data_IF_420307522763
#
_entry.id   IF_420307522763
#
_cell.length_a   1.000
_cell.length_b   1.000
_cell.length_c   1.000
_cell.angle_alpha   90.00
_cell.angle_beta   90.00
_cell.angle_gamma   90.00
#
_symmetry.space_group_name_H-M   'P 1'
#
loop_
_entity.id
_entity.type
_entity.pdbx_description
1 polymer ?
#
# COMPACT_ATOMS: atom_id res chain seq x y z
N UNK A 1 -63.52 23.05 14.04
CA UNK A 1 -62.15 22.07 14.36
C UNK A 1 -61.78 21.43 13.07
N UNK A 2 -61.44 21.56 12.49
CA UNK A 2 -60.79 21.05 11.15
C UNK A 2 -59.77 19.73 11.41
N UNK A 3 -60.23 18.62 11.17
CA UNK A 3 -59.34 17.56 11.42
C UNK A 3 -58.00 17.29 10.58
N UNK A 4 -56.83 17.64 10.87
CA UNK A 4 -55.95 17.23 10.09
C UNK A 4 -55.62 15.88 10.26
N UNK A 5 -55.57 15.04 9.19
CA UNK A 5 -55.32 13.60 8.79
C UNK A 5 -53.89 13.93 8.15
N UNK A 6 -53.36 12.73 8.54
CA UNK A 6 -51.91 12.48 8.47
C UNK A 6 -51.41 12.07 6.98
N UNK A 7 -50.50 12.79 6.62
CA UNK A 7 -49.91 12.32 5.29
C UNK A 7 -49.14 11.00 5.45
N UNK A 8 -49.34 9.84 4.59
CA UNK A 8 -48.64 8.07 4.80
C UNK A 8 -47.82 8.73 3.74
N UNK A 9 -46.36 8.70 3.86
CA UNK A 9 -45.27 8.23 3.36
C UNK A 9 -45.58 7.33 1.90
N UNK A 10 -45.54 7.54 0.81
CA UNK A 10 -45.51 5.99 -0.16
C UNK A 10 -44.09 6.00 -0.30
N UNK A 11 -44.27 4.64 -0.44
CA UNK A 11 -42.48 3.74 -0.53
C UNK A 11 -42.49 3.88 -2.59
N UNK A 12 -40.96 4.66 -2.94
CA UNK A 12 -41.30 4.75 -3.84
C UNK A 12 -41.08 3.37 -4.74
N UNK A 13 -41.40 3.35 -5.87
CA UNK A 13 -42.18 1.90 -7.04
C UNK A 13 -39.93 1.32 -7.10
N UNK A 14 -40.68 0.06 -7.20
CA UNK A 14 -39.48 -0.57 -7.25
C UNK A 14 -38.92 -0.19 -8.84
N UNK A 15 -37.52 0.31 -8.41
CA UNK A 15 -36.85 0.36 -10.23
C UNK A 15 -36.42 -1.18 -10.73
N UNK A 16 -36.70 -0.57 -12.09
CA UNK A 16 -36.43 -1.62 -13.25
C UNK A 16 -35.17 -2.11 -13.65
N UNK A 17 -34.79 -3.75 -13.34
CA UNK A 17 -33.42 -4.12 -13.34
C UNK A 17 -32.74 -3.74 -14.82
N UNK A 18 -31.60 -3.19 -14.89
CA UNK A 18 -30.54 -2.65 -16.42
C UNK A 18 -30.69 -3.90 -17.45
N UNK A 19 -30.76 -3.68 -18.84
CA UNK A 19 -30.79 -3.60 -19.47
C UNK A 19 -29.78 -5.17 -20.14
N UNK A 20 -30.07 -6.20 -20.21
CA UNK A 20 -28.98 -7.53 -20.38
C UNK A 20 -28.07 -7.94 -21.01
N UNK A 21 -28.51 -6.75 -21.78
CA UNK A 21 -27.10 -6.57 -23.40
C UNK A 21 -25.69 -6.15 -23.47
N UNK A 22 -25.30 -5.67 -22.15
CA UNK A 22 -23.67 -5.27 -22.42
C UNK A 22 -23.00 -5.99 -21.56
N UNK A 23 -23.64 -7.31 -20.47
CA UNK A 23 -22.75 -7.96 -20.48
C UNK A 23 -21.73 -9.24 -20.94
N UNK A 24 -22.43 -9.53 -22.36
CA UNK A 24 -21.64 -10.49 -23.39
C UNK A 24 -20.30 -9.60 -23.80
N UNK A 25 -20.37 -8.37 -24.39
CA UNK A 25 -18.99 -7.58 -24.20
C UNK A 25 -17.89 -7.90 -23.16
N UNK A 26 -18.08 -7.66 -22.34
CA UNK A 26 -17.15 -7.55 -21.41
C UNK A 26 -16.24 -8.83 -21.10
N UNK A 27 -16.50 -9.82 -21.32
CA UNK A 27 -16.35 -10.86 -20.80
C UNK A 27 -14.98 -11.76 -22.12
N UNK A 28 -15.32 -11.04 -23.01
CA UNK A 28 -14.48 -11.05 -24.73
C UNK A 28 -13.22 -10.51 -24.41
N UNK A 29 -13.30 -9.37 -23.83
CA UNK A 29 -12.01 -8.09 -24.16
C UNK A 29 -11.03 -8.71 -22.67
N UNK A 30 -11.41 -9.47 -21.60
CA UNK A 30 -10.37 -9.62 -20.36
C UNK A 30 -9.87 -11.09 -20.96
N UNK A 31 -10.78 -11.56 -21.58
CA UNK A 31 -9.71 -13.32 -22.09
C UNK A 31 -8.86 -12.87 -23.23
N UNK A 32 -8.83 -11.36 -24.19
CA UNK A 32 -7.78 -11.06 -25.00
C UNK A 32 -6.71 -10.34 -24.37
N UNK A 33 -6.88 -9.77 -22.76
CA UNK A 33 -5.95 -8.99 -22.19
C UNK A 33 -5.03 -9.62 -21.57
N UNK A 34 -5.56 -11.48 -20.72
CA UNK A 34 -5.07 -12.16 -20.00
C UNK A 34 -4.25 -12.83 -20.97
N UNK A 35 -4.62 -13.58 -22.37
CA UNK A 35 -3.50 -14.08 -22.70
C UNK A 35 -2.59 -13.19 -23.38
N UNK A 36 -2.49 -11.78 -23.60
CA UNK A 36 -1.16 -11.10 -24.00
C UNK A 36 -0.30 -10.87 -22.90
N UNK A 37 -0.66 -10.54 -21.25
CA UNK A 37 0.05 -10.35 -19.98
C UNK A 37 1.20 -12.12 -19.98
N UNK A 38 0.29 -12.89 -20.05
CA UNK A 38 0.50 -14.20 -20.13
C UNK A 38 2.05 -14.41 -20.75
N UNK A 39 2.08 -13.88 -22.18
CA UNK A 39 3.07 -14.07 -23.30
C UNK A 39 3.96 -13.61 -22.70
N UNK A 40 3.83 -11.77 -22.80
CA UNK A 40 5.11 -11.30 -21.82
C UNK A 40 5.61 -11.86 -20.91
N UNK A 41 5.11 -12.50 -19.75
CA UNK A 41 5.77 -12.91 -18.95
C UNK A 41 6.46 -13.88 -19.26
N UNK A 42 6.51 -14.90 -20.07
CA UNK A 42 7.12 -16.02 -20.58
C UNK A 42 8.34 -15.40 -21.40
N UNK A 43 7.98 -14.39 -22.36
CA UNK A 43 9.25 -13.33 -22.65
C UNK A 43 10.05 -13.43 -21.55
N UNK A 44 10.01 -12.62 -20.75
CA UNK A 44 10.85 -11.68 -19.85
C UNK A 44 11.18 -12.81 -18.97
N UNK A 45 11.02 -14.42 -18.50
CA UNK A 45 11.39 -15.22 -18.00
C UNK A 45 12.56 -15.55 -18.84
N UNK A 46 12.69 -16.12 -20.54
CA UNK A 46 12.89 -16.42 -21.16
C UNK A 46 14.48 -15.84 -21.08
N UNK A 47 14.18 -14.65 -21.39
CA UNK A 47 15.06 -13.95 -21.49
C UNK A 47 15.68 -13.79 -19.81
N UNK A 48 15.74 -13.86 -19.02
CA UNK A 48 16.71 -13.81 -17.33
C UNK A 48 16.93 -14.72 -17.47
N UNK A 49 16.52 -16.31 -17.94
CA UNK A 49 17.05 -17.39 -17.96
C UNK A 49 18.43 -17.95 -19.14
N UNK A 50 18.22 -17.13 -20.50
CA UNK A 50 19.40 -16.86 -20.79
C UNK A 50 20.46 -16.49 -20.46
N UNK A 51 20.05 -14.62 -19.50
CA UNK A 51 21.16 -13.98 -19.23
C UNK A 51 21.86 -14.59 -18.22
N UNK A 52 21.39 -15.43 -17.23
CA UNK A 52 22.24 -16.42 -16.43
C UNK A 52 22.88 -17.70 -16.86
N UNK A 53 22.76 -18.04 -18.21
CA UNK A 53 23.54 -18.58 -18.80
C UNK A 53 24.85 -18.53 -19.59
N UNK A 54 24.61 -17.47 -20.19
CA UNK A 54 25.78 -16.28 -20.75
C UNK A 54 26.30 -15.54 -20.01
N UNK A 55 26.76 -15.10 -18.62
CA UNK A 55 27.01 -14.69 -17.67
C UNK A 55 28.09 -15.77 -16.52
N UNK A 56 27.16 -16.84 -16.38
CA UNK A 56 28.08 -17.93 -15.07
C UNK A 56 28.94 -18.14 -15.70
N UNK A 57 30.18 -17.61 -15.72
CA UNK A 57 31.55 -18.29 -15.62
C UNK A 57 32.65 -16.99 -15.56
N UNK A 58 33.28 -16.53 -15.03
CA UNK A 58 34.80 -16.64 -14.65
C UNK A 58 34.75 -16.25 -12.91
N UNK A 59 35.45 -17.05 -12.16
CA UNK A 59 35.49 -16.90 -11.10
C UNK A 59 37.21 -17.44 -10.56
N UNK A 60 38.58 -17.37 -10.96
CA UNK A 60 39.27 -17.58 -10.87
C UNK A 60 39.98 -17.83 -9.14
N UNK A 61 40.09 -18.71 -8.99
CA UNK A 61 41.37 -18.85 -7.73
C UNK A 61 42.39 -18.15 -7.62
N UNK A 62 42.47 -17.86 -6.78
CA UNK A 62 43.95 -16.40 -6.66
C UNK A 62 44.44 -17.61 -5.12
N UNK A 63 45.29 -18.64 -5.38
CA UNK A 63 45.98 -18.51 -4.27
C UNK A 63 47.50 -18.18 -4.07
N UNK A 64 47.61 -17.25 -3.62
CA UNK A 64 49.03 -17.13 -2.73
C UNK A 64 49.09 -16.50 -1.53
N UNK A 65 49.49 -16.78 -0.56
CA UNK A 65 50.41 -16.52 0.24
C UNK A 65 51.10 -16.97 1.72
N UNK A 66 51.89 -17.27 2.34
CA UNK A 66 53.34 -17.46 3.51
C UNK A 66 52.73 -18.28 4.55
N UNK A 67 53.39 -19.45 4.76
CA UNK A 67 53.66 -19.52 5.71
C UNK A 67 55.08 -18.68 6.65
N UNK A 68 54.52 -17.98 7.51
CA UNK A 68 55.35 -17.70 9.18
C UNK A 68 55.23 -18.21 10.51
N UNK A 69 55.72 -18.73 11.12
CA UNK A 69 55.65 -19.31 12.40
C UNK A 69 55.36 -18.16 13.52
N UNK A 70 54.49 -18.55 14.63
CA UNK A 70 54.33 -18.71 15.80
C UNK A 70 55.29 -17.56 17.06
N UNK A 71 55.23 -16.73 17.35
CA UNK A 71 54.71 -16.86 18.88
C UNK A 71 54.03 -15.74 19.82
N UNK A 72 52.96 -16.46 20.55
CA UNK A 72 53.02 -15.30 22.41
C UNK A 72 52.07 -14.18 22.43
N UNK A 73 51.13 -14.24 22.31
CA UNK A 73 50.63 -13.28 23.25
C UNK A 73 48.48 -13.58 23.14
N UNK A 74 48.28 -13.47 24.06
CA UNK A 74 46.74 -13.76 24.75
C UNK A 74 45.56 -14.29 23.71
N UNK A 75 45.33 -15.41 24.28
CA UNK A 75 44.17 -16.44 24.57
C UNK A 75 42.91 -15.71 24.66
N UNK A 76 42.40 -14.46 23.59
CA UNK A 76 41.10 -14.59 24.20
C UNK A 76 40.17 -15.84 23.23
N UNK A 77 39.75 -16.59 23.59
CA UNK A 77 39.12 -17.45 23.38
C UNK A 77 37.71 -17.14 21.97
N UNK A 78 38.38 -16.69 20.76
CA UNK A 78 37.73 -16.52 20.05
C UNK A 78 36.63 -17.28 19.64
N UNK A 79 35.50 -17.50 20.67
CA UNK A 79 34.64 -18.21 20.72
C UNK A 79 34.27 -18.32 18.75
N UNK A 80 35.06 -19.92 18.67
CA UNK A 80 34.44 -20.40 16.71
C UNK A 80 32.79 -20.24 16.45
N UNK A 81 31.94 -19.32 16.66
CA UNK A 81 30.96 -18.73 16.56
C UNK A 81 30.31 -20.16 15.85
N UNK A 82 29.34 -21.10 15.80
CA UNK A 82 28.93 -22.22 15.51
C UNK A 82 27.85 -21.44 14.64
N UNK A 83 27.99 -20.92 13.46
CA UNK A 83 26.67 -20.63 12.42
C UNK A 83 25.85 -21.63 12.37
N UNK A 84 24.88 -21.35 12.38
CA UNK A 84 23.39 -21.51 11.71
C UNK A 84 22.98 -22.79 12.93
N UNK A 85 22.97 -22.50 14.60
CA UNK A 85 22.79 -23.27 15.19
C UNK A 85 21.30 -22.61 16.19
N UNK A 86 21.09 -21.50 15.47
CA UNK A 86 19.63 -20.45 15.85
C UNK A 86 20.14 -20.31 17.39
N UNK A 87 21.16 -19.79 17.54
CA UNK A 87 21.99 -18.71 18.84
C UNK A 87 22.96 -17.84 18.71
N UNK A 88 22.08 -16.46 18.75
CA UNK A 88 23.05 -15.59 18.39
C UNK A 88 23.67 -15.05 19.27
N UNK A 89 25.06 -15.50 18.41
CA UNK A 89 26.63 -15.27 19.73
C UNK A 89 27.32 -14.19 19.41
N UNK A 90 27.88 -13.76 20.74
CA UNK A 90 28.87 -12.84 20.65
C UNK A 90 29.63 -12.78 19.48
N UNK A 91 29.78 -11.75 18.61
CA UNK A 91 30.70 -11.81 17.28
C UNK A 91 29.61 -12.13 15.98
N UNK A 92 28.61 -12.54 16.32
CA UNK A 92 27.84 -12.97 15.22
C UNK A 92 26.25 -11.33 14.88
N UNK A 93 26.05 -11.18 13.78
CA UNK A 93 24.97 -9.56 13.75
C UNK A 93 24.06 -10.25 12.29
N UNK A 94 22.79 -9.50 12.36
CA UNK A 94 21.76 -10.17 11.83
C UNK A 94 22.31 -9.96 10.49
N UNK A 95 23.27 -9.11 9.85
CA UNK A 95 23.47 -9.17 8.50
C UNK A 95 24.10 -10.70 7.64
N UNK A 96 25.19 -10.61 8.51
CA UNK A 96 26.08 -12.14 8.37
C UNK A 96 25.64 -13.17 8.84
N UNK A 97 24.71 -13.53 9.42
CA UNK A 97 24.69 -14.33 10.14
C UNK A 97 22.67 -14.34 10.65
N UNK A 98 22.28 -14.11 9.58
CA UNK A 98 20.25 -13.84 9.89
C UNK A 98 19.96 -15.47 10.31
N UNK A 99 20.40 -16.42 9.72
CA UNK A 99 19.87 -17.70 10.49
C UNK A 99 19.96 -17.83 11.82
N UNK A 100 20.99 -17.07 13.12
CA UNK A 100 21.01 -17.23 14.11
C UNK A 100 20.60 -16.26 14.69
N UNK A 101 20.63 -14.92 13.98
CA UNK A 101 20.36 -13.51 14.84
C UNK A 101 19.33 -12.78 13.66
N UNK A 102 17.67 -13.57 14.33
CA UNK A 102 16.91 -12.49 13.39
C UNK A 102 16.40 -11.19 14.30
N UNK A 103 15.80 -10.15 14.05
CA UNK A 103 15.36 -8.75 14.42
C UNK A 103 14.50 -9.32 15.28
N UNK A 104 13.98 -8.60 16.21
CA UNK A 104 12.62 -8.58 16.47
C UNK A 104 11.26 -7.65 16.04
N UNK A 105 9.97 -8.37 15.66
CA UNK A 105 8.98 -7.51 15.18
C UNK A 105 9.08 -6.19 15.50
N UNK A 106 9.43 -5.65 13.97
CA UNK A 106 9.57 -3.85 14.35
C UNK A 106 10.58 -3.61 14.27
N UNK A 107 11.29 -4.14 14.56
CA UNK A 107 12.97 -4.14 14.47
C UNK A 107 13.92 -4.22 12.65
N UNK A 108 14.49 -4.10 12.19
CA UNK A 108 14.93 -4.16 11.09
C UNK A 108 17.07 -4.04 11.27
N UNK A 109 17.57 -5.00 10.73
CA UNK A 109 18.58 -5.08 10.51
C UNK A 109 19.55 -4.01 9.88
N UNK A 110 20.14 -3.07 10.79
CA UNK A 110 21.00 -1.84 9.66
C UNK A 110 22.01 -2.29 9.11
N UNK A 111 22.20 -1.91 7.66
CA UNK A 111 23.56 -2.14 6.75
C UNK A 111 24.65 -1.34 7.78
N UNK A 112 24.52 -0.37 8.26
CA UNK A 112 25.39 0.12 8.94
C UNK A 112 25.86 -0.59 10.36
N UNK A 113 24.79 -0.39 10.85
CA UNK A 113 25.05 -1.19 12.24
C UNK A 113 25.44 -2.31 12.80
N UNK A 114 25.07 -3.14 11.30
CA UNK A 114 24.99 -4.80 11.48
C UNK A 114 24.31 -5.07 12.68
N UNK A 115 23.21 -4.41 13.54
CA UNK A 115 22.56 -4.75 14.60
C UNK A 115 20.95 -4.24 14.46
N UNK A 116 20.94 -5.56 15.10
CA UNK A 116 18.70 -4.86 15.07
C UNK A 116 18.65 -3.48 15.75
N UNK A 117 17.58 -2.87 14.65
CA UNK A 117 17.31 -1.11 15.44
C UNK A 117 15.44 -0.85 15.07
N UNK A 118 15.15 -0.59 15.80
CA UNK A 118 13.79 -0.20 16.03
C UNK A 118 13.87 0.96 14.94
N UNK A 119 12.84 1.15 14.78
CA UNK A 119 12.63 2.69 13.19
C UNK A 119 12.13 3.74 14.62
N UNK A 120 12.46 4.77 13.84
CA UNK A 120 11.91 6.15 14.70
C UNK A 120 10.75 6.93 14.37
N UNK A 121 9.76 6.61 14.82
CA UNK A 121 8.29 7.58 14.52
C UNK A 121 8.29 8.33 15.15
N UNK A 122 7.59 9.44 14.51
CA UNK A 122 7.15 10.73 14.88
C UNK A 122 8.29 11.84 13.94
N UNK A 123 8.87 11.51 13.04
CA UNK A 123 9.43 12.31 12.70
C UNK A 123 9.13 13.55 11.37
N UNK A 124 7.51 12.60 10.98
CA UNK A 124 6.64 13.01 9.77
C UNK A 124 7.30 12.81 8.43
N UNK A 125 8.31 11.66 8.61
CA UNK A 125 8.83 10.71 7.15
C UNK A 125 8.33 9.43 7.23
N UNK A 126 8.04 8.71 6.08
CA UNK A 126 7.83 7.42 6.45
C UNK A 126 9.13 7.06 5.61
N UNK A 127 10.41 6.48 5.96
CA UNK A 127 11.48 6.00 5.85
C UNK A 127 11.70 4.78 5.49
N UNK A 128 12.79 4.12 4.85
CA UNK A 128 12.93 2.79 4.12
C UNK A 128 12.42 1.56 4.64
N UNK A 129 12.77 1.61 6.15
CA UNK A 129 12.26 0.15 6.92
C UNK A 129 11.04 0.65 7.92
N UNK A 130 10.34 1.65 7.64
CA UNK A 130 8.91 2.04 8.42
C UNK A 130 7.83 1.43 6.96
N UNK A 131 6.82 1.24 7.95
CA UNK A 131 5.74 0.60 7.00
C UNK A 131 4.18 1.21 8.07
N UNK A 132 3.06 0.98 8.24
CA UNK A 132 2.10 1.06 8.66
C UNK A 132 2.30 0.44 10.07
N UNK A 133 3.17 -0.85 9.89
CA UNK A 133 2.59 -1.98 11.03
C UNK A 133 4.26 -1.65 12.91
N UNK A 134 4.97 -0.79 12.20
CA UNK A 134 5.66 -0.22 12.93
C UNK A 134 6.15 1.01 12.89
N UNK A 135 5.46 1.93 11.93
CA UNK A 135 5.13 3.35 12.18
C UNK A 135 4.34 3.88 11.35
N UNK A 136 3.38 3.84 11.83
CA UNK A 136 1.88 4.31 11.58
C UNK A 136 1.40 6.02 11.95
N UNK A 137 2.81 6.59 12.62
CA UNK A 137 2.65 7.66 12.85
C UNK A 137 2.95 8.26 11.69
N UNK A 138 3.68 8.14 11.05
CA UNK A 138 4.27 8.58 9.68
C UNK A 138 4.34 8.06 8.48
N UNK A 139 3.95 6.92 8.47
CA UNK A 139 3.79 6.29 7.32
C UNK A 139 1.67 6.34 6.91
N UNK A 140 1.49 6.72 8.07
CA UNK A 140 0.07 6.73 7.76
C UNK A 140 -0.37 5.10 8.60
N UNK A 141 -1.79 4.77 8.24
CA UNK A 141 -2.54 4.02 8.11
C UNK A 141 -3.05 3.44 7.30
N UNK A 142 -3.45 1.57 7.22
CA UNK A 142 -3.96 1.08 6.28
C UNK A 142 -5.71 1.52 5.97
N UNK A 143 -5.53 1.28 4.20
CA UNK A 143 -7.13 2.23 4.18
C UNK A 143 -8.09 1.71 4.91
N UNK A 144 -8.85 2.86 5.21
CA UNK A 144 -10.38 3.00 5.71
C UNK A 144 -9.78 3.41 7.33
N UNK A 145 -8.29 3.45 7.96
CA UNK A 145 -8.07 3.79 9.11
C UNK A 145 -7.04 4.72 9.47
N UNK A 146 -7.65 5.76 10.46
CA UNK A 146 -6.65 6.87 11.04
C UNK A 146 -6.19 6.74 11.96
N UNK A 147 -4.93 7.48 12.43
CA UNK A 147 -3.88 7.80 13.26
C UNK A 147 -4.56 8.49 14.31
N UNK A 148 -4.77 7.65 15.39
CA UNK A 148 -5.45 8.09 16.76
C UNK A 148 -4.34 8.25 17.83
N UNK A 149 -4.10 9.46 17.73
CA UNK A 149 -2.56 10.25 18.72
C UNK A 149 -3.14 9.83 20.42
N UNK A 150 -4.32 9.68 20.95
CA UNK A 150 -4.75 9.25 21.83
C UNK A 150 -4.93 7.58 22.28
N UNK A 151 -5.30 6.54 21.66
CA UNK A 151 -4.65 5.01 20.79
C UNK A 151 -2.93 5.09 20.44
N UNK A 152 -2.55 6.07 20.35
CA UNK A 152 -0.92 5.74 19.76
C UNK A 152 -1.29 4.72 18.52
N UNK A 153 -2.67 5.00 17.31
CA UNK A 153 -2.63 3.23 17.12
C UNK A 153 -3.17 3.91 16.06
N UNK A 154 -3.46 2.75 14.64
CA UNK A 154 -4.89 2.82 13.51
C UNK A 154 -6.31 2.74 14.23
N UNK A 155 -6.96 3.30 14.18
CA UNK A 155 -8.56 3.24 14.74
C UNK A 155 -9.38 3.25 13.03
N UNK A 156 -10.07 1.82 12.93
CA UNK A 156 -11.08 2.06 12.03
C UNK A 156 -11.61 3.44 11.73
N UNK A 157 -12.41 3.91 10.98
CA UNK A 157 -12.87 5.29 11.02
C UNK A 157 -13.59 5.19 10.19
N UNK A 158 -15.42 4.94 10.28
CA UNK A 158 -16.38 5.15 9.67
C UNK A 158 -16.72 6.37 8.64
N UNK A 159 -16.88 6.36 7.33
CA UNK A 159 -17.00 7.58 6.73
C UNK A 159 -18.58 8.03 6.86
N UNK A 160 -19.26 8.82 7.38
CA UNK A 160 -20.16 9.50 7.46
C UNK A 160 -21.13 10.14 6.98
N UNK A 161 -20.36 11.06 5.77
CA UNK A 161 -20.82 11.88 5.25
C UNK A 161 -22.35 10.76 3.89
N UNK A 162 -23.83 11.67 3.97
CA UNK A 162 -24.46 11.11 3.08
C UNK A 162 -24.55 11.08 1.41
N UNK A 163 -25.15 10.85 0.83
CA UNK A 163 -24.70 10.72 -0.65
C UNK A 163 -25.19 12.21 -1.02
N UNK A 164 -26.26 12.45 -0.95
CA UNK A 164 -26.93 14.22 -0.56
C UNK A 164 -25.54 15.33 -0.35
N UNK A 165 -25.38 14.77 0.73
CA UNK A 165 -23.91 15.79 1.00
C UNK A 165 -22.31 15.79 -0.03
N UNK A 166 -22.29 14.71 -0.33
CA UNK A 166 -21.15 14.07 -1.42
C UNK A 166 -21.70 15.10 -2.70
N UNK A 167 -22.84 14.90 -3.34
CA UNK A 167 -23.05 15.45 -4.08
C UNK A 167 -23.29 16.63 -3.82
N UNK A 168 -23.60 17.57 -3.08
CA UNK A 168 -23.51 19.25 -2.35
C UNK A 168 -21.79 19.45 -2.90
N UNK A 169 -20.92 18.80 -2.60
CA UNK A 169 -19.79 18.93 -2.32
C UNK A 169 -18.71 18.80 -3.75
N UNK A 170 -19.23 17.62 -4.36
CA UNK A 170 -18.89 17.48 -5.53
C UNK A 170 -19.26 18.97 -6.54
N UNK A 171 -20.73 19.14 -6.43
CA UNK A 171 -20.98 20.32 -7.64
C UNK A 171 -20.35 21.57 -6.93
N UNK A 172 -20.26 21.79 -6.40
CA UNK A 172 -19.29 22.91 -5.21
C UNK A 172 -18.25 23.02 -5.97
N UNK A 173 -17.35 22.20 -5.69
CA UNK A 173 -15.74 21.91 -6.08
C UNK A 173 -15.62 22.21 -7.49
N UNK A 174 -16.75 21.21 -8.59
CA UNK A 174 -16.35 21.49 -10.07
C UNK A 174 -17.26 22.97 -10.62
N UNK A 175 -18.43 23.24 -10.06
CA UNK A 175 -18.79 24.52 -10.12
C UNK A 175 -17.88 25.61 -10.25
N UNK A 176 -16.93 25.44 -9.27
CA UNK A 176 -15.62 26.62 -8.85
C UNK A 176 -15.04 26.74 -9.87
N UNK A 177 -14.65 25.35 -10.62
CA UNK A 177 -13.59 25.42 -11.69
C UNK A 177 -14.58 25.54 -13.20
N UNK A 178 -15.87 26.37 -13.06
CA UNK A 178 -16.56 26.48 -14.39
C UNK A 178 -16.81 24.84 -14.81
N UNK A 179 -16.92 24.06 -14.21
CA UNK A 179 -17.71 22.74 -14.88
C UNK A 179 -18.79 22.63 -14.35
N UNK A 180 -19.60 21.76 -14.96
CA UNK A 180 -21.10 21.41 -14.55
C UNK A 180 -21.20 19.89 -14.27
N UNK A 181 -21.32 19.43 -13.30
CA UNK A 181 -21.49 17.87 -12.50
C UNK A 181 -22.79 17.29 -13.54
N UNK A 182 -22.72 16.08 -14.39
CA UNK A 182 -23.36 15.51 -14.86
C UNK A 182 -24.12 14.56 -13.72
N UNK A 183 -23.12 13.39 -13.25
CA UNK A 183 -24.01 12.87 -11.89
C UNK A 183 -22.65 11.64 -11.01
N UNK A 184 -22.62 11.31 -10.18
CA UNK A 184 -21.36 10.54 -9.52
C UNK A 184 -21.95 9.46 -8.90
N UNK A 185 -21.01 8.39 -9.17
CA UNK A 185 -21.06 7.20 -8.50
C UNK A 185 -20.19 6.52 -7.45
N UNK A 186 -21.06 6.40 -6.15
CA UNK A 186 -19.79 6.12 -4.87
C UNK A 186 -19.38 4.41 -5.17
N UNK A 187 -17.98 4.19 -4.63
CA UNK A 187 -17.21 3.05 -4.72
C UNK A 187 -17.41 2.22 -3.68
N UNK A 188 -18.26 2.76 -2.60
CA UNK A 188 -18.46 2.40 -1.34
C UNK A 188 -16.51 1.71 -0.85
N UNK A 189 -15.71 1.86 -1.58
CA UNK A 189 -14.60 1.97 -1.23
C UNK A 189 -13.79 3.33 -0.25
N UNK A 190 -13.56 3.21 1.35
CA UNK A 190 -13.42 4.04 1.82
C UNK A 190 -11.39 3.75 1.58
N UNK A 191 -11.23 5.13 1.64
CA UNK A 191 -9.89 5.69 1.57
C UNK A 191 -9.07 7.03 2.76
N UNK A 192 -8.17 6.41 2.80
CA UNK A 192 -6.91 7.53 3.75
C UNK A 192 -6.25 8.01 3.23
N UNK A 193 -6.69 9.79 3.26
CA UNK A 193 -5.55 10.41 2.61
C UNK A 193 -5.69 11.25 3.13
N UNK A 194 -4.31 11.69 3.53
CA UNK A 194 -3.41 12.87 5.10
C UNK A 194 -3.83 12.75 5.98
N UNK A 195 -4.14 11.52 6.50
CA UNK A 195 -4.35 10.87 7.86
C UNK A 195 -6.23 11.87 8.06
N UNK A 196 -6.97 11.68 7.02
CA UNK A 196 -8.38 12.03 6.79
C UNK A 196 -9.16 10.67 6.09
N UNK A 197 -10.34 10.18 6.81
CA UNK A 197 -10.66 9.32 5.58
C UNK A 197 -11.69 9.94 4.64
N UNK A 198 -11.85 9.39 3.53
CA UNK A 198 -12.51 9.86 2.40
C UNK A 198 -13.37 8.42 1.56
N UNK A 199 -13.96 8.46 1.15
CA UNK A 199 -14.39 8.03 0.12
C UNK A 199 -14.30 8.61 -1.34
N UNK A 200 -14.08 7.08 -1.98
CA UNK A 200 -13.66 6.29 -3.78
C UNK A 200 -15.04 7.17 -4.87
N UNK A 201 -14.99 8.11 -5.20
CA UNK A 201 -16.24 8.68 -6.42
C UNK A 201 -15.97 8.53 -7.59
N UNK A 202 -16.42 7.63 -8.73
CA UNK A 202 -16.33 8.62 -10.07
C UNK A 202 -17.54 9.46 -10.49
N UNK A 203 -17.10 10.60 -11.48
CA UNK A 203 -17.67 11.73 -11.75
C UNK A 203 -17.73 11.96 -13.07
N UNK A 204 -19.20 12.32 -13.59
CA UNK A 204 -19.13 12.49 -14.80
C UNK A 204 -19.21 13.70 -15.06
N UNK A 205 -18.88 14.67 -15.70
CA UNK A 205 -19.17 15.94 -16.33
C UNK A 205 -19.89 16.56 -17.23
N UNK A 206 -20.44 17.53 -17.73
CA UNK A 206 -21.13 17.62 -19.06
C UNK A 206 -20.85 18.21 -20.10
N UNK A 207 -19.16 18.47 -19.94
CA UNK A 207 -18.52 18.85 -20.44
C UNK A 207 -17.16 17.98 -21.48
N UNK A 208 -17.32 16.78 -20.53
CA UNK A 208 -15.97 15.63 -20.68
C UNK A 208 -16.63 14.65 -21.00
N UNK A 209 -16.17 13.61 -21.88
CA UNK A 209 -16.75 12.25 -22.18
C UNK A 209 -15.97 11.43 -21.73
N UNK A 210 -16.45 10.63 -20.30
CA UNK A 210 -16.00 10.07 -19.61
C UNK A 210 -16.19 9.69 -17.93
N UNK A 211 -15.56 9.01 -17.49
CA UNK A 211 -15.68 9.16 -15.70
C UNK A 211 -14.32 9.97 -15.04
N UNK A 212 -14.48 10.36 -14.21
CA UNK A 212 -12.59 10.80 -13.31
C UNK A 212 -12.75 10.48 -12.20
N UNK A 213 -11.90 9.60 -11.28
CA UNK A 213 -11.64 9.26 -10.06
C UNK A 213 -11.39 10.36 -9.43
N UNK A 214 -12.14 10.73 -8.27
CA UNK A 214 -12.31 11.61 -7.03
C UNK A 214 -12.07 10.88 -5.42
N UNK A 215 -11.81 11.44 -4.77
CA UNK A 215 -11.88 11.31 -2.97
C UNK A 215 -12.50 12.88 -2.36
N UNK A 216 -13.80 11.97 -1.88
CA UNK A 216 -14.22 13.27 -0.67
C UNK A 216 -14.08 13.02 -0.03
N UNK A 217 -13.37 13.97 1.03
CA UNK A 217 -12.65 13.67 2.78
C UNK A 217 -14.29 13.70 3.54
N UNK A 218 -13.96 13.30 4.86
CA UNK A 218 -15.43 13.58 5.77
C UNK A 218 -15.40 14.71 5.89
N UNK A 219 -14.05 15.75 5.60
CA UNK A 219 -14.22 17.69 6.11
C UNK A 219 -14.96 18.48 4.67
N UNK A 220 -15.46 18.02 3.88
CA UNK A 220 -16.03 18.14 2.40
C UNK A 220 -15.44 18.52 1.16
N UNK A 221 -13.89 18.18 0.99
CA UNK A 221 -13.05 18.76 0.60
C UNK A 221 -12.49 17.46 -0.76
N UNK A 222 -12.41 17.87 -1.77
CA UNK A 222 -12.23 16.47 -2.87
C UNK A 222 -11.50 16.60 -3.42
N UNK A 223 -10.97 15.74 -3.87
CA UNK A 223 -9.23 15.48 -4.13
C UNK A 223 -9.13 14.56 -5.32
N UNK A 224 -9.32 15.46 -6.30
CA UNK A 224 -9.23 14.64 -7.77
C UNK A 224 -7.95 13.80 -7.94
N UNK A 225 -7.89 12.60 -8.11
CA UNK A 225 -6.84 11.70 -8.77
C UNK A 225 -6.50 12.38 -10.23
N UNK A 226 -4.91 12.36 -10.23
CA UNK A 226 -4.00 12.93 -10.96
C UNK A 226 -3.80 11.71 -11.37
N UNK A 227 -3.84 11.18 -12.23
CA UNK A 227 -3.18 10.18 -13.91
C UNK A 227 -2.18 10.81 -14.29
#
# INVERSE_FOLDING_TARGET
MDEIYPIVPQDPPPQSPPPEENQKNYSTSRKKYLLAVIGIIIVIVSIAFLSSYLFGGSGENLDDNKDIPQENSEKTEKLQSVKNNGVCESGENCLDDREDCTCRQGEYCSLEKKSCVSPICGNGECEYFEDPNNCNKDCGCWQGQVYDSAADSCVEKAFTLSEMRIGEVLDAHYSAKGMALSNFTITNTTVTYQNEVGIEVFVSLKSQEGVEPAIVLENGTVVESTN
#
